data_IF_976895543304
#
_entry.id   IF_976895543304
#
_cell.length_a   1.000
_cell.length_b   1.000
_cell.length_c   1.000
_cell.angle_alpha   90.00
_cell.angle_beta   90.00
_cell.angle_gamma   90.00
#
_symmetry.space_group_name_H-M   'P 1'
#
loop_
_entity.id
_entity.type
_entity.pdbx_description
1 polymer ?
#
# COMPACT_ATOMS: atom_id res chain seq x y z
N UNK A 1 -29.67 -45.65 46.91
CA UNK A 1 -29.15 -45.98 45.71
C UNK A 1 -29.89 -44.94 44.17
N UNK A 2 -28.60 -43.80 44.12
CA UNK A 2 -27.56 -43.47 43.85
C UNK A 2 -27.34 -42.32 42.72
N UNK A 3 -28.14 -41.85 42.10
CA UNK A 3 -28.10 -40.79 40.83
C UNK A 3 -26.62 -40.45 40.64
N UNK A 4 -25.76 -40.40 39.96
CA UNK A 4 -24.33 -39.56 39.49
C UNK A 4 -24.55 -38.65 37.98
N UNK A 5 -24.31 -37.63 38.82
CA UNK A 5 -24.18 -36.17 37.67
C UNK A 5 -23.35 -35.53 38.75
N UNK A 6 -22.75 -34.71 38.26
CA UNK A 6 -21.39 -34.36 37.28
C UNK A 6 -20.02 -34.46 37.85
N UNK A 7 -18.59 -34.49 36.96
CA UNK A 7 -17.40 -34.10 36.90
C UNK A 7 -16.72 -33.50 35.50
N UNK A 8 -16.13 -32.88 35.31
CA UNK A 8 -15.65 -31.56 35.68
C UNK A 8 -15.40 -30.53 34.88
N UNK A 9 -15.37 -29.40 35.06
CA UNK A 9 -15.23 -28.08 34.87
C UNK A 9 -13.64 -28.34 34.11
N UNK A 10 -13.66 -27.65 32.76
CA UNK A 10 -12.02 -27.55 32.62
C UNK A 10 -12.44 -25.97 31.82
N UNK A 11 -11.22 -24.73 32.64
CA UNK A 11 -11.38 -23.30 32.80
C UNK A 11 -10.66 -22.77 31.26
N UNK A 12 -11.75 -22.22 30.44
CA UNK A 12 -11.00 -20.82 29.62
C UNK A 12 -10.00 -20.09 30.64
N UNK A 13 -8.71 -19.92 29.57
CA UNK A 13 -7.52 -19.32 30.08
C UNK A 13 -7.47 -18.73 29.49
N UNK A 14 -8.13 -16.78 30.25
CA UNK A 14 -8.26 -15.90 29.85
C UNK A 14 -6.66 -15.23 29.98
N UNK A 15 -5.69 -15.02 28.48
CA UNK A 15 -4.76 -14.42 28.44
C UNK A 15 -4.47 -13.02 28.41
N UNK A 16 -4.81 -12.11 29.66
CA UNK A 16 -4.57 -10.91 29.49
C UNK A 16 -2.91 -10.09 29.10
N UNK A 17 -3.32 -9.75 27.82
CA UNK A 17 -2.27 -9.17 27.29
C UNK A 17 -2.15 -7.55 28.20
N UNK A 18 -0.82 -7.49 28.84
CA UNK A 18 -0.53 -6.08 29.48
C UNK A 18 -0.60 -5.34 28.34
N UNK A 19 -0.92 -4.38 28.25
CA UNK A 19 -0.71 -3.04 27.39
C UNK A 19 0.30 -2.32 28.11
N UNK A 20 1.80 -2.48 28.11
CA UNK A 20 2.42 -1.28 28.44
C UNK A 20 2.63 0.07 27.90
N UNK A 21 2.34 1.20 28.41
CA UNK A 21 2.58 2.50 27.80
C UNK A 21 3.77 2.82 26.79
N UNK A 22 3.67 2.51 25.17
CA UNK A 22 5.33 3.08 25.12
C UNK A 22 5.14 5.05 24.79
N UNK A 23 6.44 5.38 25.43
CA UNK A 23 6.63 6.85 25.51
C UNK A 23 6.66 7.73 24.31
N UNK A 24 5.67 8.19 24.20
CA UNK A 24 5.54 9.55 23.01
C UNK A 24 7.12 10.62 23.56
N UNK A 25 7.75 10.86 22.21
CA UNK A 25 8.60 11.45 22.18
C UNK A 25 8.43 12.97 21.94
N UNK A 26 8.90 13.80 22.46
CA UNK A 26 8.32 15.31 22.70
C UNK A 26 9.18 16.14 21.93
N UNK A 27 8.76 17.00 21.86
CA UNK A 27 9.50 17.71 20.26
C UNK A 27 10.47 18.78 20.87
N UNK A 28 11.45 18.92 20.78
CA UNK A 28 12.70 19.55 21.07
C UNK A 28 12.43 20.95 20.02
N UNK A 29 12.48 21.82 21.01
CA UNK A 29 12.43 23.03 20.28
C UNK A 29 13.61 23.42 19.22
N UNK A 30 13.16 24.02 17.98
CA UNK A 30 14.09 24.65 17.41
C UNK A 30 14.80 25.82 17.86
N UNK A 31 16.41 26.16 17.70
CA UNK A 31 16.80 27.13 17.84
C UNK A 31 16.88 28.14 16.77
N UNK A 32 16.11 29.53 17.55
CA UNK A 32 16.22 30.58 16.74
C UNK A 32 17.12 31.53 16.23
N UNK A 33 17.06 32.29 15.01
CA UNK A 33 18.35 32.95 14.61
C UNK A 33 18.78 33.49 14.96
N UNK A 34 20.29 33.65 14.82
CA UNK A 34 21.24 34.46 15.05
C UNK A 34 21.59 35.71 14.12
N UNK A 35 21.33 37.01 13.96
CA UNK A 35 22.15 37.99 12.92
C UNK A 35 23.69 38.06 13.03
N UNK A 36 24.20 38.50 12.46
CA UNK A 36 25.70 39.12 12.57
C UNK A 36 26.54 38.80 11.21
N UNK A 37 26.88 39.74 10.20
CA UNK A 37 27.67 39.63 9.15
C UNK A 37 28.13 41.33 8.15
N UNK A 38 28.23 42.39 8.88
CA UNK A 38 28.14 43.42 8.46
C UNK A 38 29.84 43.73 7.81
N UNK A 39 29.63 44.55 6.86
CA UNK A 39 31.07 45.52 6.54
C UNK A 39 32.37 44.54 6.10
N UNK A 40 32.70 45.77 4.42
CA UNK A 40 33.51 45.87 3.91
C UNK A 40 33.78 45.76 2.42
N UNK A 41 33.58 46.91 1.64
CA UNK A 41 34.05 48.03 1.17
C UNK A 41 34.07 48.10 -0.30
N UNK A 42 34.05 48.80 -0.92
CA UNK A 42 34.81 49.47 -2.21
C UNK A 42 33.47 49.38 -3.70
N UNK A 43 33.31 49.87 -4.08
CA UNK A 43 33.32 51.50 -4.82
C UNK A 43 34.00 51.07 -6.27
N UNK A 44 33.02 51.76 -7.03
CA UNK A 44 33.47 52.13 -8.29
C UNK A 44 33.14 51.61 -9.52
N UNK A 45 32.09 52.46 -10.41
CA UNK A 45 32.02 52.24 -11.62
C UNK A 45 31.18 50.78 -12.39
N UNK A 46 30.75 51.01 -13.50
CA UNK A 46 30.08 51.98 -14.26
C UNK A 46 28.44 51.07 -15.15
N UNK A 47 27.86 51.68 -16.17
CA UNK A 47 27.01 50.94 -16.28
C UNK A 47 26.86 49.91 -17.47
N UNK A 48 25.80 49.26 -17.44
CA UNK A 48 25.74 48.30 -18.82
C UNK A 48 24.72 47.15 -17.68
N UNK A 49 23.60 46.66 -17.48
CA UNK A 49 22.88 45.84 -17.34
C UNK A 49 21.92 45.13 -18.53
N UNK A 50 22.86 45.14 -19.75
CA UNK A 50 22.36 43.37 -20.09
C UNK A 50 21.86 42.76 -19.10
N UNK A 51 20.48 42.35 -20.10
CA UNK A 51 19.66 41.16 -19.27
C UNK A 51 20.49 39.55 -18.62
N UNK A 52 20.77 39.85 -17.50
CA UNK A 52 20.94 38.49 -16.36
C UNK A 52 19.91 37.43 -16.97
N UNK A 53 20.69 36.20 -17.19
CA UNK A 53 20.08 35.06 -17.36
C UNK A 53 19.01 34.88 -16.04
N UNK A 54 17.62 35.01 -16.35
CA UNK A 54 17.30 34.45 -15.56
C UNK A 54 17.52 33.21 -14.71
N UNK A 55 17.80 33.33 -13.76
CA UNK A 55 18.11 31.86 -12.87
C UNK A 55 16.93 31.08 -12.88
N UNK A 56 17.42 29.90 -13.61
CA UNK A 56 15.67 28.99 -13.41
C UNK A 56 16.02 27.60 -12.39
N UNK A 57 17.09 28.38 -11.55
CA UNK A 57 17.60 27.36 -10.55
C UNK A 57 15.94 26.99 -9.67
N UNK A 58 15.48 28.02 -9.20
CA UNK A 58 14.13 28.33 -8.68
C UNK A 58 12.75 27.31 -9.36
N UNK A 59 12.74 27.27 -10.76
CA UNK A 59 11.71 26.17 -11.60
C UNK A 59 12.01 25.04 -11.26
N UNK A 60 12.71 24.40 -10.98
CA UNK A 60 13.58 22.81 -10.48
C UNK A 60 12.80 22.50 -8.95
N UNK A 61 12.88 23.44 -8.36
CA UNK A 61 12.42 23.11 -6.74
C UNK A 61 10.70 23.32 -6.58
N UNK A 62 9.85 23.18 -7.60
CA UNK A 62 8.67 22.63 -7.56
C UNK A 62 8.38 21.69 -7.30
N UNK A 63 8.15 20.62 -5.83
CA UNK A 63 7.94 18.99 -6.18
C UNK A 63 7.31 18.55 -6.83
N UNK A 64 7.61 17.55 -7.69
CA UNK A 64 6.73 17.15 -8.91
C UNK A 64 5.69 16.37 -8.16
N UNK A 65 4.09 16.87 -8.73
CA UNK A 65 3.23 16.93 -8.21
C UNK A 65 2.97 15.31 -8.64
N UNK A 66 2.23 14.73 -7.20
CA UNK A 66 1.88 13.14 -7.47
C UNK A 66 1.09 12.78 -8.53
N UNK A 67 1.45 12.34 -9.69
CA UNK A 67 0.28 11.98 -10.85
C UNK A 67 -0.55 11.12 -10.70
N UNK A 68 -0.69 9.89 -9.89
CA UNK A 68 -1.99 9.05 -9.17
C UNK A 68 -3.05 9.97 -8.59
N UNK A 69 -2.74 11.14 -7.91
CA UNK A 69 -3.39 12.20 -7.51
C UNK A 69 -5.13 12.81 -8.15
N UNK A 70 -4.23 12.03 -9.58
CA UNK A 70 -5.24 12.87 -10.40
C UNK A 70 -6.65 11.18 -10.38
N UNK A 71 -6.11 10.65 -10.10
CA UNK A 71 -7.26 9.12 -10.17
C UNK A 71 -8.65 9.61 -8.91
N UNK A 72 -9.39 8.65 -8.56
CA UNK A 72 -10.58 8.28 -8.03
C UNK A 72 -10.55 7.25 -6.86
N UNK A 73 -11.22 7.78 -6.02
CA UNK A 73 -11.73 6.44 -5.00
C UNK A 73 -13.08 5.86 -5.66
N UNK A 74 -12.85 4.50 -6.13
CA UNK A 74 -13.88 3.78 -6.69
C UNK A 74 -14.12 2.51 -5.96
N UNK A 75 -15.82 2.38 -6.26
CA UNK A 75 -16.34 1.03 -5.32
C UNK A 75 -16.92 -0.13 -6.30
N UNK A 76 -15.78 -0.83 -6.33
CA UNK A 76 -15.29 -2.67 -6.88
C UNK A 76 -15.89 -3.29 -6.55
N UNK A 77 -17.07 -4.40 -7.44
CA UNK A 77 -17.93 -5.34 -6.59
C UNK A 77 -16.92 -6.93 -7.84
N UNK A 78 -16.20 -7.21 -6.82
CA UNK A 78 -15.61 -8.48 -7.24
C UNK A 78 -16.20 -9.88 -6.33
N UNK A 79 -16.45 -10.70 -7.24
CA UNK A 79 -17.09 -11.91 -6.43
C UNK A 79 -15.57 -12.64 -6.38
N UNK A 80 -15.48 -12.60 -4.76
CA UNK A 80 -14.44 -13.45 -3.97
C UNK A 80 -14.57 -14.06 -2.74
N UNK A 81 -13.52 -14.71 -2.18
CA UNK A 81 -13.83 -15.16 -0.67
C UNK A 81 -13.27 -13.96 0.13
N UNK A 82 -14.24 -13.69 1.57
CA UNK A 82 -14.17 -12.53 2.09
C UNK A 82 -12.78 -12.69 2.78
N UNK A 83 -11.67 -13.35 2.92
CA UNK A 83 -10.70 -13.25 4.00
C UNK A 83 -9.82 -12.02 2.37
N UNK A 84 -9.90 -12.38 1.03
CA UNK A 84 -9.37 -11.31 0.13
C UNK A 84 -9.05 -10.41 0.54
N UNK A 85 -10.62 -9.84 0.51
CA UNK A 85 -11.32 -8.37 0.79
C UNK A 85 -11.05 -7.86 1.96
N UNK A 86 -10.76 -8.77 3.30
CA UNK A 86 -10.53 -7.82 4.74
C UNK A 86 -8.93 -7.75 4.49
N UNK A 87 -8.04 -8.44 3.31
CA UNK A 87 -6.67 -8.22 3.67
C UNK A 87 -6.28 -6.80 2.86
N UNK A 88 -6.97 -6.87 1.84
CA UNK A 88 -6.80 -5.72 0.79
C UNK A 88 -7.10 -4.33 1.83
N UNK A 89 -8.21 -4.28 2.53
CA UNK A 89 -8.62 -2.94 3.63
C UNK A 89 -7.57 -3.26 4.54
N UNK A 90 -6.95 -4.28 5.22
CA UNK A 90 -5.64 -4.14 6.19
C UNK A 90 -4.42 -3.30 5.52
N UNK A 91 -4.05 -3.82 4.55
CA UNK A 91 -2.86 -3.27 3.77
C UNK A 91 -3.44 -1.71 3.05
N UNK A 92 -4.04 -1.47 2.54
CA UNK A 92 -4.56 -0.25 1.97
C UNK A 92 -5.54 0.66 3.22
N UNK A 93 -6.01 0.23 4.03
CA UNK A 93 -7.02 0.83 5.01
C UNK A 93 -7.87 1.15 4.44
N UNK A 94 -8.90 0.92 3.07
CA UNK A 94 -9.63 1.32 2.63
C UNK A 94 -11.00 0.84 3.15
N UNK A 95 -11.96 1.17 2.94
CA UNK A 95 -13.32 0.77 2.89
C UNK A 95 -13.81 -0.45 2.48
N UNK A 96 -14.52 -1.49 3.13
CA UNK A 96 -15.17 -2.83 2.02
C UNK A 96 -16.47 -2.91 2.77
N UNK A 97 -17.43 -3.92 1.94
CA UNK A 97 -18.08 -4.73 3.04
C UNK A 97 -18.66 -5.94 1.97
N UNK A 98 -18.56 -6.80 2.98
CA UNK A 98 -18.98 -8.39 2.69
C UNK A 98 -20.42 -8.40 3.00
N UNK A 99 -20.90 -9.11 2.05
CA UNK A 99 -22.65 -9.54 1.81
C UNK A 99 -22.46 -10.72 2.89
N UNK A 100 -23.69 -10.71 3.52
CA UNK A 100 -24.42 -11.90 4.19
C UNK A 100 -25.40 -12.61 3.89
N UNK A 101 -25.87 -13.96 4.04
CA UNK A 101 -26.38 -14.74 3.57
C UNK A 101 -28.31 -14.08 4.13
N UNK A 102 -28.45 -13.45 5.27
CA UNK A 102 -29.43 -13.20 5.91
C UNK A 102 -29.44 -14.00 7.06
N UNK A 103 -28.84 -14.92 7.20
CA UNK A 103 -28.36 -15.84 8.45
C UNK A 103 -26.73 -15.80 9.21
N UNK A 104 -26.62 -14.67 8.70
CA UNK A 104 -24.85 -14.19 9.61
C UNK A 104 -24.05 -15.04 8.78
N UNK A 105 -24.06 -15.43 7.68
CA UNK A 105 -22.63 -16.76 7.03
C UNK A 105 -22.24 -14.83 5.85
N UNK A 106 -21.30 -15.16 6.56
CA UNK A 106 -20.23 -13.62 4.80
C UNK A 106 -20.33 -15.15 3.53
N UNK A 107 -20.98 -13.93 2.60
CA UNK A 107 -20.88 -14.53 0.98
C UNK A 107 -19.22 -14.07 0.07
N UNK A 108 -19.44 -14.55 -1.18
CA UNK A 108 -18.58 -14.07 -2.10
C UNK A 108 -18.67 -12.97 -2.54
N UNK A 109 -20.09 -12.17 -1.59
CA UNK A 109 -20.63 -11.19 -2.16
C UNK A 109 -20.27 -10.03 -1.36
N UNK A 110 -19.50 -8.56 -2.27
CA UNK A 110 -19.18 -7.75 -1.10
C UNK A 110 -18.59 -6.34 -2.38
N UNK A 111 -17.94 -5.61 -1.64
CA UNK A 111 -16.97 -4.33 -2.62
C UNK A 111 -16.22 -4.02 -1.40
N UNK A 112 -14.99 -3.55 -2.20
CA UNK A 112 -13.59 -2.99 -1.73
C UNK A 112 -13.77 -1.44 -2.28
N UNK A 113 -13.50 -0.32 -1.73
CA UNK A 113 -12.75 1.04 -2.71
C UNK A 113 -11.50 0.48 -3.25
N UNK A 114 -11.32 0.76 -4.26
CA UNK A 114 -9.73 0.96 -4.63
C UNK A 114 -9.80 2.12 -5.24
N UNK A 115 -9.03 2.52 -5.69
CA UNK A 115 -7.66 4.18 -6.38
C UNK A 115 -7.91 3.31 -8.16
N UNK A 116 -8.51 3.98 -8.78
CA UNK A 116 -9.15 4.05 -10.54
C UNK A 116 -7.66 5.39 -10.71
N UNK A 117 -6.74 5.16 -11.30
CA UNK A 117 -6.03 5.93 -12.22
C UNK A 117 -5.49 5.37 -13.54
N UNK A 118 -5.59 6.45 -14.46
CA UNK A 118 -5.24 5.99 -15.87
C UNK A 118 -5.81 5.05 -16.54
N UNK A 119 -7.35 4.49 -15.83
CA UNK A 119 -8.38 3.43 -16.12
C UNK A 119 -8.21 2.17 -16.10
N UNK A 120 -6.96 2.57 -14.72
CA UNK A 120 -5.90 1.22 -13.90
C UNK A 120 -6.94 1.02 -13.05
N UNK A 121 -7.14 0.23 -12.28
CA UNK A 121 -6.98 -0.40 -10.64
C UNK A 121 -6.44 -0.85 -9.65
N UNK A 122 -6.12 0.31 -8.66
CA UNK A 122 -5.22 -0.37 -8.00
C UNK A 122 -5.77 -0.42 -6.57
N UNK A 123 -5.39 -1.27 -5.71
CA UNK A 123 -6.38 -2.21 -4.30
C UNK A 123 -5.93 -0.59 -3.50
N UNK A 124 -5.31 0.25 -3.11
CA UNK A 124 -4.70 1.53 -2.26
C UNK A 124 -4.25 2.76 -2.92
N UNK A 125 -4.10 3.69 -2.35
CA UNK A 125 -3.21 4.81 -2.54
C UNK A 125 -2.72 5.68 -1.30
N UNK A 126 -1.84 6.08 -1.40
CA UNK A 126 -0.94 6.53 -0.16
C UNK A 126 -0.51 7.70 -0.85
N UNK A 127 -1.35 8.89 -0.41
CA UNK A 127 -0.78 10.46 -1.12
C UNK A 127 0.26 10.75 -0.58
N UNK A 128 1.27 10.80 0.37
CA UNK A 128 2.00 11.53 1.06
C UNK A 128 3.00 10.99 0.54
N UNK A 129 3.46 9.63 -0.03
CA UNK A 129 4.56 8.64 -0.71
C UNK A 129 4.40 8.55 -1.89
N UNK A 130 2.98 9.13 -2.57
CA UNK A 130 2.84 8.93 -3.93
C UNK A 130 2.43 7.59 -4.31
N UNK A 131 2.50 6.58 -3.35
CA UNK A 131 2.46 5.10 -3.63
C UNK A 131 1.01 4.60 -3.99
N UNK A 132 0.99 4.11 -4.97
CA UNK A 132 -0.14 2.92 -5.49
C UNK A 132 0.52 1.67 -4.60
N UNK A 133 -0.67 0.70 -4.32
CA UNK A 133 -0.79 -1.03 -3.57
C UNK A 133 -1.40 -1.35 -4.51
N UNK A 134 -1.15 -3.11 -4.51
CA UNK A 134 -1.79 -4.12 -5.07
C UNK A 134 -1.57 -5.19 -3.25
N UNK A 135 -3.37 -5.66 -3.37
CA UNK A 135 -3.15 -6.59 -2.00
C UNK A 135 -3.41 -7.77 -2.59
N UNK A 136 -2.80 -9.03 -2.61
CA UNK A 136 -3.14 -10.36 -2.81
C UNK A 136 -3.15 -11.20 -1.77
N UNK A 137 -4.37 -11.22 -1.22
CA UNK A 137 -4.89 -12.39 0.11
C UNK A 137 -4.88 -13.97 -0.73
N UNK A 138 -4.86 -15.01 0.24
CA UNK A 138 -5.09 -16.33 0.41
C UNK A 138 -5.61 -16.96 -1.34
N UNK A 139 -4.15 -16.82 -1.94
CA UNK A 139 -3.85 -17.50 -3.41
C UNK A 139 -2.74 -18.83 -3.13
N UNK A 140 -2.31 -19.02 -1.82
CA UNK A 140 -1.79 -20.11 -1.47
C UNK A 140 -2.82 -21.53 -1.88
N UNK A 141 -3.61 -21.47 -1.90
CA UNK A 141 -5.19 -22.22 -2.00
C UNK A 141 -4.65 -23.22 -3.02
N UNK A 142 -4.19 -22.22 -4.01
CA UNK A 142 -3.95 -22.95 -5.48
C UNK A 142 -2.91 -23.65 -6.01
N UNK A 143 -1.92 -23.77 -4.39
CA UNK A 143 -0.39 -24.47 -5.17
C UNK A 143 -0.89 -25.80 -3.89
N UNK A 144 -0.09 -26.93 -4.36
CA UNK A 144 0.56 -28.31 -3.68
C UNK A 144 1.18 -28.27 -2.34
N UNK A 145 1.14 -28.88 -1.78
CA UNK A 145 2.41 -29.15 -0.80
C UNK A 145 4.20 -29.15 -1.39
N UNK A 146 3.79 -29.85 -2.47
CA UNK A 146 5.31 -29.55 -3.45
C UNK A 146 5.18 -28.44 -3.97
N UNK A 147 4.72 -26.96 -3.96
CA UNK A 147 4.79 -25.70 -4.84
C UNK A 147 4.30 -26.13 -6.22
N UNK A 148 3.76 -26.96 -6.56
CA UNK A 148 3.34 -27.25 -8.10
C UNK A 148 1.87 -26.54 -7.75
N UNK A 149 1.39 -25.92 -9.05
CA UNK A 149 -0.52 -25.42 -9.20
C UNK A 149 -1.03 -26.76 -9.33
N UNK A 150 -2.30 -26.94 -8.25
CA UNK A 150 -2.99 -27.62 -8.35
C UNK A 150 -4.00 -28.48 -9.38
N UNK A 151 -4.06 -27.14 -10.12
CA UNK A 151 -4.79 -27.10 -11.70
C UNK A 151 -4.20 -26.06 -12.85
N UNK A 152 -3.96 -25.81 -13.76
CA UNK A 152 -4.05 -24.33 -14.63
C UNK A 152 -4.94 -23.62 -14.26
N UNK A 153 -4.34 -22.52 -13.27
CA UNK A 153 -5.76 -20.76 -12.90
C UNK A 153 -5.39 -20.35 -13.61
N UNK A 154 -6.11 -20.20 -14.70
CA UNK A 154 -6.20 -18.77 -15.22
C UNK A 154 -5.68 -17.13 -14.25
N UNK A 155 -6.37 -17.44 -12.79
CA UNK A 155 -5.85 -15.91 -12.23
C UNK A 155 -4.32 -15.48 -12.17
N UNK A 156 -3.48 -16.58 -12.39
CA UNK A 156 -2.31 -16.14 -12.11
C UNK A 156 -1.55 -15.33 -13.68
N UNK A 157 -2.30 -15.58 -14.86
CA UNK A 157 -1.81 -14.98 -16.45
C UNK A 157 -2.57 -14.02 -15.99
N UNK A 158 -3.37 -13.66 -15.56
CA UNK A 158 -4.57 -12.42 -15.01
C UNK A 158 -3.28 -11.44 -14.23
N UNK A 159 -2.81 -11.92 -13.09
CA UNK A 159 -2.05 -11.53 -12.20
C UNK A 159 -0.76 -10.74 -12.33
N UNK A 160 -0.20 -11.81 -13.79
CA UNK A 160 1.05 -11.16 -14.66
C UNK A 160 0.54 -10.50 -15.30
N UNK A 161 -0.27 -10.19 -16.02
CA UNK A 161 -0.93 -8.79 -17.22
C UNK A 161 -1.34 -7.62 -16.43
N UNK A 162 -1.70 -7.75 -14.70
CA UNK A 162 -1.67 -6.85 -13.91
C UNK A 162 -0.68 -6.38 -13.54
N UNK A 163 0.35 -7.12 -13.34
CA UNK A 163 1.63 -6.69 -12.54
C UNK A 163 2.55 -5.57 -13.85
N UNK A 164 2.33 -6.17 -15.40
CA UNK A 164 2.87 -5.64 -16.44
C UNK A 164 2.18 -4.08 -16.69
N UNK A 165 0.71 -4.12 -16.53
CA UNK A 165 0.27 -2.80 -16.88
C UNK A 165 0.30 -2.33 -15.77
N UNK A 166 0.36 -2.22 -14.55
CA UNK A 166 0.62 -1.27 -13.29
C UNK A 166 2.41 -0.88 -13.54
N UNK A 167 2.80 -2.08 -13.18
CA UNK A 167 4.29 -1.38 -13.50
C UNK A 167 4.78 -0.94 -14.82
N UNK A 168 4.49 -0.85 -15.46
CA UNK A 168 4.42 0.49 -16.73
C UNK A 168 3.72 1.38 -16.76
N UNK A 169 2.95 1.52 -16.07
CA UNK A 169 1.83 3.03 -15.80
C UNK A 169 2.74 3.81 -14.73
N UNK A 170 3.39 2.78 -14.11
CA UNK A 170 3.99 4.03 -12.73
C UNK A 170 5.06 4.40 -13.04
N UNK A 171 5.80 3.83 -13.89
CA UNK A 171 7.26 3.97 -14.35
C UNK A 171 6.99 5.00 -15.20
N UNK A 172 6.01 4.92 -16.20
CA UNK A 172 6.09 5.96 -17.20
C UNK A 172 5.63 7.45 -16.40
N UNK A 173 5.27 7.81 -15.57
CA UNK A 173 4.53 8.59 -14.74
C UNK A 173 5.09 8.56 -13.52
N UNK A 174 6.99 9.35 -12.96
CA UNK A 174 7.53 9.79 -11.59
C UNK A 174 6.92 11.09 -11.51
N UNK A 175 6.84 11.24 -10.22
CA UNK A 175 7.51 10.28 -9.10
C UNK A 175 6.52 8.80 -8.60
N UNK A 176 5.67 8.23 -9.68
CA UNK A 176 4.76 7.15 -8.35
C UNK A 176 5.32 6.45 -8.50
N UNK A 177 5.23 5.67 -7.54
CA UNK A 177 5.29 4.55 -6.71
C UNK A 177 4.61 3.55 -6.60
N UNK A 178 4.59 1.90 -6.66
CA UNK A 178 4.36 0.93 -6.50
C UNK A 178 4.18 -0.21 -5.77
N UNK A 179 3.92 -0.74 -4.71
CA UNK A 179 4.22 -1.95 -3.97
C UNK A 179 3.40 -2.87 -4.10
N UNK A 180 3.41 -3.99 -4.20
CA UNK A 180 2.65 -5.41 -4.34
C UNK A 180 2.69 -6.01 -2.64
N UNK A 181 2.04 -6.42 -2.03
CA UNK A 181 1.56 -7.16 -0.85
C UNK A 181 1.37 -8.54 -1.29
N UNK A 182 1.82 -9.39 -0.64
CA UNK A 182 1.25 -10.75 -0.67
C UNK A 182 0.96 -11.40 0.82
N UNK A 183 -0.27 -11.37 1.32
CA UNK A 183 -0.61 -12.39 2.33
C UNK A 183 0.38 -13.57 2.98
N UNK A 184 0.52 -14.59 1.20
CA UNK A 184 0.98 -15.54 1.40
C UNK A 184 1.99 -15.72 0.44
N UNK A 185 3.30 -16.60 1.14
CA UNK A 185 4.38 -16.38 0.40
C UNK A 185 4.81 -17.25 -0.66
N UNK A 186 3.89 -18.32 -1.16
CA UNK A 186 4.34 -19.10 -2.28
C UNK A 186 3.63 -18.13 -3.47
N UNK A 187 2.48 -17.39 -3.46
CA UNK A 187 2.18 -16.99 -4.67
C UNK A 187 2.98 -15.72 -4.70
N UNK A 188 3.80 -14.98 -4.07
CA UNK A 188 4.80 -14.29 -3.99
C UNK A 188 5.99 -14.56 -5.27
N UNK A 189 6.28 -16.02 -4.54
CA UNK A 189 7.36 -16.31 -5.01
C UNK A 189 7.24 -17.08 -6.59
N UNK A 190 6.33 -17.74 -6.96
CA UNK A 190 5.53 -17.59 -7.80
C UNK A 190 5.66 -16.47 -8.87
N UNK A 191 5.20 -15.53 -8.54
CA UNK A 191 4.90 -14.19 -8.86
C UNK A 191 6.44 -13.53 -8.95
N UNK A 192 7.81 -14.11 -8.66
CA UNK A 192 9.25 -13.17 -8.80
C UNK A 192 9.26 -12.52 -10.25
N UNK A 193 9.27 -13.71 -10.94
CA UNK A 193 10.38 -13.16 -12.32
C UNK A 193 9.30 -11.96 -13.07
N UNK A 194 7.88 -12.25 -13.00
CA UNK A 194 6.87 -11.12 -13.47
C UNK A 194 7.33 -9.91 -13.00
N UNK A 195 7.25 -9.24 -11.34
CA UNK A 195 7.50 -8.64 -10.40
C UNK A 195 8.81 -8.32 -10.75
N UNK A 196 9.93 -8.79 -10.86
CA UNK A 196 11.44 -8.52 -11.43
C UNK A 196 11.53 -7.89 -12.71
N UNK A 197 10.81 -7.78 -13.86
CA UNK A 197 10.54 -8.14 -15.13
C UNK A 197 10.24 -6.51 -15.33
N UNK A 198 8.73 -6.07 -14.89
CA UNK A 198 8.45 -5.21 -14.45
C UNK A 198 9.09 -4.06 -13.59
N UNK A 199 9.90 -4.39 -12.78
CA UNK A 199 11.01 -3.62 -11.84
C UNK A 199 9.37 -3.39 -10.15
N UNK A 200 8.77 -4.05 -10.16
CA UNK A 200 7.85 -3.80 -9.39
C UNK A 200 8.07 -4.28 -7.74
N UNK A 201 7.88 -4.01 -6.69
CA UNK A 201 8.68 -4.35 -5.70
C UNK A 201 7.43 -4.86 -4.85
N UNK A 202 8.12 -6.17 -4.69
CA UNK A 202 7.21 -6.83 -3.85
C UNK A 202 7.52 -7.18 -2.06
N UNK A 203 6.35 -7.38 -0.99
CA UNK A 203 6.79 -7.81 0.58
C UNK A 203 5.62 -8.69 0.84
N UNK A 204 6.30 -9.85 1.21
CA UNK A 204 4.99 -10.89 2.11
C UNK A 204 4.57 -10.57 3.45
N UNK A 205 3.19 -10.02 3.64
CA UNK A 205 3.05 -9.36 5.08
C UNK A 205 1.67 -9.65 4.98
N UNK A 206 1.39 -10.95 6.14
CA UNK A 206 0.44 -11.66 6.29
C UNK A 206 -0.28 -10.98 7.20
#
# INVERSE_FOLDING_TARGET
MGIPLPATLARAANAMAQAMPMPVPVPTAAPSAGPAGSSGTGAGADGGWDELPRDRSRERERPCKCPPEKGALVRKNHSMNSEPRRYQARITGFEYAITTDGKGRETAEGWNMEWDWLDIDFDGFQHSQCLLQEAKGNYDQFFKENKELKFPFKGFTKMQEQIATQGEAVRANPPSRLMWYFETPQTRAYMMNTLRQFGVPSIHQP
#
